data_IF_438181593545
#
_entry.id   IF_438181593545
#
_cell.length_a   1.000
_cell.length_b   1.000
_cell.length_c   1.000
_cell.angle_alpha   90.00
_cell.angle_beta   90.00
_cell.angle_gamma   90.00
#
_symmetry.space_group_name_H-M   'P 1'
#
loop_
_entity.id
_entity.type
_entity.pdbx_description
1 polymer ?
#
# COMPACT_ATOMS: atom_id res chain seq x y z
N UNK A 1 -77.48 -52.22 -24.88
CA UNK A 1 -76.88 -52.47 -23.37
C UNK A 1 -74.95 -52.21 -23.25
N UNK A 2 -75.07 -50.94 -22.72
CA UNK A 2 -73.67 -50.69 -22.64
C UNK A 2 -72.97 -51.47 -21.52
N UNK A 3 -71.73 -51.77 -21.31
CA UNK A 3 -70.91 -50.76 -21.17
C UNK A 3 -69.11 -50.97 -21.98
N UNK A 4 -68.65 -49.71 -22.75
CA UNK A 4 -67.51 -49.23 -23.18
C UNK A 4 -66.11 -49.84 -22.12
N UNK A 5 -64.69 -50.43 -22.08
CA UNK A 5 -64.22 -51.03 -21.22
C UNK A 5 -63.18 -49.39 -21.37
N UNK A 6 -62.94 -48.46 -20.99
CA UNK A 6 -62.00 -47.59 -20.96
C UNK A 6 -61.08 -47.94 -20.30
N UNK A 7 -60.16 -47.90 -21.26
CA UNK A 7 -58.45 -48.35 -20.20
C UNK A 7 -58.22 -46.92 -20.20
N UNK A 8 -57.93 -46.54 -19.00
CA UNK A 8 -57.14 -45.12 -18.15
C UNK A 8 -55.65 -45.76 -18.46
N UNK A 9 -55.45 -44.56 -19.71
CA UNK A 9 -53.86 -44.39 -19.73
C UNK A 9 -53.48 -43.59 -18.44
N UNK A 10 -52.58 -44.59 -17.28
CA UNK A 10 -51.90 -44.06 -16.31
C UNK A 10 -50.89 -42.96 -17.30
N UNK A 11 -50.99 -41.74 -17.26
CA UNK A 11 -50.07 -40.83 -17.61
C UNK A 11 -49.47 -40.40 -16.69
N UNK A 12 -48.52 -41.61 -16.51
CA UNK A 12 -47.59 -41.13 -15.77
C UNK A 12 -46.97 -39.55 -15.59
N UNK A 13 -47.34 -38.74 -14.66
CA UNK A 13 -46.69 -37.51 -14.67
C UNK A 13 -44.72 -37.28 -14.23
N UNK A 14 -44.27 -37.40 -14.93
CA UNK A 14 -42.94 -37.50 -15.17
C UNK A 14 -42.25 -36.24 -14.32
N UNK A 15 -42.21 -35.84 -12.86
CA UNK A 15 -42.10 -34.57 -12.04
C UNK A 15 -40.85 -34.19 -12.89
N UNK A 16 -40.80 -33.07 -13.33
CA UNK A 16 -39.61 -32.48 -14.01
C UNK A 16 -38.59 -32.19 -12.51
N UNK A 17 -37.49 -32.74 -13.11
CA UNK A 17 -36.41 -33.02 -11.95
C UNK A 17 -36.20 -31.63 -10.98
N UNK A 18 -36.13 -31.82 -9.70
CA UNK A 18 -36.57 -30.68 -8.73
C UNK A 18 -34.87 -29.82 -8.86
N UNK A 19 -34.54 -28.83 -9.58
CA UNK A 19 -33.24 -28.09 -9.93
C UNK A 19 -32.73 -27.97 -8.46
N UNK A 20 -32.38 -28.76 -7.79
CA UNK A 20 -31.92 -28.06 -6.36
C UNK A 20 -30.59 -26.98 -6.72
N UNK A 21 -30.78 -25.99 -6.44
CA UNK A 21 -29.85 -24.85 -6.46
C UNK A 21 -28.72 -25.25 -6.18
N UNK A 22 -27.87 -24.67 -7.42
CA UNK A 22 -26.48 -24.42 -7.26
C UNK A 22 -25.86 -23.98 -6.39
N UNK A 23 -24.91 -24.14 -5.35
CA UNK A 23 -24.16 -23.36 -3.81
C UNK A 23 -24.29 -22.05 -4.71
N UNK A 24 -23.58 -21.60 -5.68
CA UNK A 24 -23.62 -20.21 -6.86
C UNK A 24 -25.03 -19.48 -6.69
N UNK A 25 -26.00 -20.43 -6.93
CA UNK A 25 -27.48 -19.49 -7.38
C UNK A 25 -27.49 -19.33 -6.05
N UNK A 26 -27.57 -20.03 -4.90
CA UNK A 26 -27.72 -19.78 -3.38
C UNK A 26 -27.21 -18.21 -2.90
N UNK A 27 -25.78 -18.16 -3.56
CA UNK A 27 -24.92 -17.30 -2.49
C UNK A 27 -25.57 -15.87 -3.42
N UNK A 28 -25.46 -16.18 -4.96
CA UNK A 28 -26.49 -15.31 -5.98
C UNK A 28 -27.35 -14.21 -4.80
N UNK A 29 -28.23 -14.85 -4.61
CA UNK A 29 -29.23 -14.75 -3.62
C UNK A 29 -29.65 -14.00 -2.73
N UNK A 30 -28.68 -14.63 -1.60
CA UNK A 30 -27.83 -14.23 -0.38
C UNK A 30 -27.43 -12.68 -0.57
N UNK A 31 -26.47 -12.50 -1.62
CA UNK A 31 -26.49 -11.38 -1.97
C UNK A 31 -27.53 -10.41 -2.17
N UNK A 32 -27.97 -10.56 -3.14
CA UNK A 32 -29.59 -9.86 -4.05
C UNK A 32 -30.46 -9.25 -2.65
N UNK A 33 -30.07 -9.94 -1.62
CA UNK A 33 -30.99 -9.97 -0.58
C UNK A 33 -30.91 -8.89 0.93
N UNK A 34 -29.27 -8.94 0.43
CA UNK A 34 -28.30 -7.91 1.22
C UNK A 34 -28.33 -6.57 0.91
N UNK A 35 -28.16 -6.58 -0.59
CA UNK A 35 -28.38 -5.55 -1.34
C UNK A 35 -30.01 -4.89 -0.50
N UNK A 36 -31.17 -5.57 -1.25
CA UNK A 36 -32.64 -5.26 -1.54
C UNK A 36 -32.69 -4.77 0.19
N UNK A 37 -32.45 -5.01 1.04
CA UNK A 37 -32.47 -4.96 2.36
C UNK A 37 -31.75 -3.24 3.22
N UNK A 38 -31.28 -3.09 2.14
CA UNK A 38 -30.08 -1.96 2.68
C UNK A 38 -29.66 -2.32 3.94
N UNK A 39 -29.04 -3.35 4.29
CA UNK A 39 -28.24 -4.12 4.87
C UNK A 39 -26.99 -3.94 5.00
N UNK A 40 -26.72 -3.14 4.78
CA UNK A 40 -24.75 -2.87 4.41
C UNK A 40 -24.15 -2.75 5.60
N UNK A 41 -24.38 -4.00 6.03
CA UNK A 41 -23.71 -4.27 7.92
C UNK A 41 -22.59 -4.96 7.36
N UNK A 42 -21.60 -4.55 7.61
CA UNK A 42 -20.53 -5.18 7.57
C UNK A 42 -20.29 -6.47 7.96
N UNK A 43 -21.13 -6.85 8.95
CA UNK A 43 -21.05 -7.74 9.75
C UNK A 43 -21.88 -9.31 9.16
N UNK A 44 -22.77 -8.78 8.41
CA UNK A 44 -23.34 -9.93 7.55
C UNK A 44 -22.65 -10.18 6.42
N UNK A 45 -22.03 -9.15 5.70
CA UNK A 45 -20.78 -9.51 4.56
C UNK A 45 -19.93 -10.64 5.59
N UNK A 46 -19.48 -10.00 6.31
CA UNK A 46 -18.50 -11.61 7.21
C UNK A 46 -19.14 -12.49 7.07
N UNK A 47 -20.35 -12.27 7.81
CA UNK A 47 -21.08 -14.09 8.16
C UNK A 47 -21.01 -14.56 6.65
N UNK A 48 -21.43 -13.44 5.63
CA UNK A 48 -21.80 -14.51 4.02
C UNK A 48 -20.36 -14.67 3.62
N UNK A 49 -19.29 -14.51 3.98
CA UNK A 49 -18.08 -14.92 3.79
C UNK A 49 -17.53 -16.09 4.55
N UNK A 50 -17.70 -16.07 5.60
CA UNK A 50 -17.60 -17.31 6.87
C UNK A 50 -18.30 -18.59 6.06
N UNK A 51 -19.69 -18.33 5.48
CA UNK A 51 -20.21 -19.58 5.26
C UNK A 51 -19.99 -19.95 3.80
N UNK A 52 -19.60 -18.63 3.25
CA UNK A 52 -19.12 -19.08 1.85
C UNK A 52 -17.54 -20.04 1.82
N UNK A 53 -17.17 -19.64 2.82
CA UNK A 53 -15.64 -20.43 3.16
C UNK A 53 -16.02 -21.60 3.79
N UNK A 54 -16.95 -21.97 4.88
CA UNK A 54 -17.08 -22.88 5.17
C UNK A 54 -18.03 -23.97 4.49
N UNK A 55 -18.69 -23.65 3.12
CA UNK A 55 -19.65 -24.76 2.67
C UNK A 55 -19.09 -24.90 1.52
N UNK A 56 -18.36 -23.75 1.30
CA UNK A 56 -17.62 -23.86 -0.54
C UNK A 56 -16.45 -23.82 -0.63
N UNK A 57 -15.06 -24.00 -0.01
CA UNK A 57 -13.93 -23.83 0.02
C UNK A 57 -13.41 -23.81 -1.18
N UNK A 58 -13.73 -25.11 -1.60
CA UNK A 58 -12.98 -25.28 -3.30
C UNK A 58 -14.28 -25.15 -4.67
N UNK A 59 -14.76 -24.28 -4.04
CA UNK A 59 -15.66 -23.69 -5.62
C UNK A 59 -15.25 -21.96 -5.66
N UNK A 60 -14.18 -22.49 -6.42
CA UNK A 60 -13.90 -20.53 -6.98
C UNK A 60 -14.79 -20.12 -7.43
N UNK A 61 -15.95 -20.46 -8.08
CA UNK A 61 -16.77 -19.22 -8.56
C UNK A 61 -17.81 -18.93 -7.39
N UNK A 62 -18.64 -19.26 -6.20
CA UNK A 62 -18.73 -19.58 -5.07
C UNK A 62 -17.82 -18.39 -4.85
N UNK A 63 -16.83 -18.05 -4.32
CA UNK A 63 -15.58 -17.74 -3.12
C UNK A 63 -15.58 -16.08 -4.10
N UNK A 64 -15.11 -16.63 -5.69
CA UNK A 64 -14.95 -15.12 -6.28
C UNK A 64 -15.94 -13.99 -6.39
N UNK A 65 -17.32 -14.73 -6.64
CA UNK A 65 -18.63 -14.20 -6.65
C UNK A 65 -18.62 -13.43 -4.89
N UNK A 66 -18.66 -14.05 -3.83
CA UNK A 66 -18.90 -13.60 -2.16
C UNK A 66 -17.79 -12.40 -2.26
N UNK A 67 -16.28 -12.90 -2.83
CA UNK A 67 -14.83 -11.85 -2.83
C UNK A 67 -15.44 -10.36 -3.48
N UNK A 68 -15.83 -10.50 -4.43
CA UNK A 68 -15.66 -9.79 -5.88
C UNK A 68 -16.53 -8.95 -5.29
N UNK A 69 -18.04 -9.53 -4.88
CA UNK A 69 -19.16 -8.47 -4.13
C UNK A 69 -18.70 -7.50 -2.79
N UNK A 70 -18.19 -8.36 -1.98
CA UNK A 70 -17.76 -7.50 -0.47
C UNK A 70 -16.90 -6.48 -0.85
N UNK A 71 -15.63 -6.25 -1.74
CA UNK A 71 -14.80 -5.78 -2.37
C UNK A 71 -14.92 -4.98 -2.86
N UNK A 72 -16.38 -4.44 -3.84
CA UNK A 72 -16.80 -3.38 -4.20
C UNK A 72 -17.47 -2.56 -3.37
N UNK A 73 -18.25 -2.98 -2.00
CA UNK A 73 -18.52 -2.01 -1.14
C UNK A 73 -17.54 -1.69 -0.45
N UNK A 74 -16.20 -2.70 0.15
CA UNK A 74 -15.32 -1.85 1.29
C UNK A 74 -13.95 -2.26 0.85
N UNK A 75 -13.50 -1.93 -0.65
CA UNK A 75 -12.33 -1.97 -1.20
C UNK A 75 -11.27 -1.56 -0.23
N UNK A 76 -11.23 -0.75 0.63
CA UNK A 76 -10.19 -0.59 1.62
C UNK A 76 -9.53 -1.78 2.53
N UNK A 77 -10.49 -3.07 3.18
CA UNK A 77 -10.34 -3.98 3.48
C UNK A 77 -8.80 -4.68 2.99
N UNK A 78 -8.42 -4.24 3.12
CA UNK A 78 -6.77 -5.13 2.74
C UNK A 78 -6.38 -6.53 3.06
N UNK A 79 -6.81 -6.81 4.21
CA UNK A 79 -6.97 -8.16 4.72
C UNK A 79 -7.79 -9.33 4.01
N UNK A 80 -8.89 -8.77 3.35
CA UNK A 80 -9.95 -9.61 2.68
C UNK A 80 -9.53 -9.75 1.02
N UNK A 81 -8.52 -8.59 0.72
CA UNK A 81 -7.80 -9.42 -0.54
C UNK A 81 -6.92 -9.90 -0.50
N UNK A 82 -5.92 -9.80 0.50
CA UNK A 82 -4.84 -10.87 0.65
C UNK A 82 -5.54 -12.64 0.73
N UNK A 83 -6.95 -12.74 1.66
CA UNK A 83 -7.24 -13.77 1.89
C UNK A 83 -8.22 -14.14 0.34
N UNK A 84 -8.21 -13.58 -0.26
CA UNK A 84 -8.72 -13.57 -1.66
C UNK A 84 -7.39 -14.12 -2.30
N UNK A 85 -6.72 -13.41 -2.60
CA UNK A 85 -5.78 -14.14 -3.31
C UNK A 85 -5.03 -14.85 -2.47
N UNK A 86 -5.06 -15.62 -1.46
CA UNK A 86 -4.58 -16.92 -0.78
C UNK A 86 -5.83 -18.30 -1.07
N UNK A 87 -6.82 -17.75 -0.96
CA UNK A 87 -8.24 -18.62 -2.24
C UNK A 87 -7.72 -18.98 -3.23
N UNK A 88 -7.37 -17.55 -4.31
CA UNK A 88 -6.91 -17.95 -5.73
C UNK A 88 -5.25 -18.76 -5.64
N UNK A 89 -4.87 -18.61 -5.23
CA UNK A 89 -3.28 -19.56 -5.06
C UNK A 89 -3.36 -20.64 -5.04
N UNK A 90 -4.60 -21.20 -4.32
CA UNK A 90 -4.96 -22.63 -4.16
C UNK A 90 -5.79 -23.21 -5.06
N UNK A 91 -6.43 -22.58 -5.36
CA UNK A 91 -7.08 -22.95 -6.38
C UNK A 91 -7.31 -22.41 -8.51
N UNK A 92 -6.05 -21.92 -8.01
CA UNK A 92 -6.08 -21.39 -9.54
C UNK A 92 -4.59 -20.77 -10.39
N UNK A 93 -4.33 -20.22 -11.01
CA UNK A 93 -3.02 -19.90 -11.29
C UNK A 93 -1.88 -18.66 -10.77
N UNK A 94 -1.24 -18.91 -11.31
CA UNK A 94 -0.41 -17.73 -10.33
C UNK A 94 -0.77 -16.35 -11.54
N UNK A 95 -1.43 -16.14 -12.40
CA UNK A 95 -1.98 -15.26 -13.16
C UNK A 95 -3.20 -14.38 -12.58
N UNK A 96 -4.24 -15.21 -12.27
CA UNK A 96 -5.37 -15.26 -11.21
C UNK A 96 -4.79 -14.49 -9.99
N UNK A 97 -3.81 -14.59 -9.34
CA UNK A 97 -3.44 -14.11 -7.99
C UNK A 97 -2.44 -12.85 -8.49
N UNK A 98 -2.00 -12.90 -9.21
CA UNK A 98 -1.82 -11.18 -9.81
C UNK A 98 -2.88 -10.49 -9.82
N UNK A 99 -4.02 -11.03 -10.50
CA UNK A 99 -4.86 -9.94 -10.83
C UNK A 99 -5.29 -9.62 -10.06
N UNK A 100 -6.23 -10.66 -8.99
CA UNK A 100 -5.99 -9.77 -7.70
C UNK A 100 -5.44 -8.81 -6.77
N UNK A 101 -4.07 -9.38 -6.17
CA UNK A 101 -3.20 -8.21 -6.17
C UNK A 101 -3.18 -6.94 -6.81
N UNK A 102 -3.41 -7.26 -8.01
CA UNK A 102 -3.09 -5.55 -8.36
C UNK A 102 -4.94 -4.77 -8.61
N UNK A 103 -5.63 -5.61 -8.85
CA UNK A 103 -6.66 -4.66 -8.19
C UNK A 103 -6.79 -4.02 -7.02
N UNK A 104 -6.26 -5.24 -6.17
CA UNK A 104 -6.15 -4.70 -4.82
C UNK A 104 -5.29 -3.69 -4.71
N UNK A 105 -4.13 -3.40 -4.90
CA UNK A 105 -2.92 -2.16 -5.05
C UNK A 105 -3.65 -1.15 -5.65
N UNK A 106 -4.60 -1.19 -6.61
CA UNK A 106 -5.58 -0.26 -7.65
C UNK A 106 -6.65 0.56 -6.08
N UNK A 107 -6.93 -0.80 -5.80
CA UNK A 107 -7.84 -0.25 -4.75
C UNK A 107 -7.82 0.64 -3.26
N UNK A 108 -6.31 -0.20 -2.58
CA UNK A 108 -5.63 0.20 -1.41
C UNK A 108 -3.51 0.20 -1.50
N UNK A 109 -3.34 1.33 -2.50
CA UNK A 109 -2.05 2.26 -2.87
C UNK A 109 -1.45 1.93 -1.52
N UNK A 110 -1.86 2.49 -0.93
CA UNK A 110 -0.58 2.97 0.86
C UNK A 110 -0.84 1.69 1.49
N UNK A 111 -1.37 0.53 1.49
CA UNK A 111 -1.46 -0.41 2.46
C UNK A 111 -0.27 -1.33 2.39
N UNK A 112 0.98 -0.94 3.17
CA UNK A 112 1.91 -1.49 3.63
C UNK A 112 1.74 -3.09 3.56
N UNK A 113 1.33 -3.37 4.43
CA UNK A 113 1.02 -5.01 4.68
C UNK A 113 0.20 -5.46 3.38
N UNK A 114 -0.40 -5.22 2.52
CA UNK A 114 -1.32 -5.36 0.87
C UNK A 114 0.29 -5.49 0.57
N UNK A 115 0.83 -4.24 0.09
CA UNK A 115 2.32 -4.80 -1.03
C UNK A 115 3.00 -6.08 0.18
N UNK A 116 2.99 -6.03 1.22
CA UNK A 116 4.30 -6.74 1.88
C UNK A 116 3.64 -8.79 1.45
N UNK A 117 2.40 -8.52 1.51
CA UNK A 117 2.08 -9.87 0.94
C UNK A 117 2.26 -10.18 -0.77
N UNK A 118 1.95 -8.95 -1.32
CA UNK A 118 2.24 -9.16 -2.76
C UNK A 118 3.52 -9.13 -3.00
N UNK A 119 4.81 -8.74 -2.56
CA UNK A 119 5.92 -8.87 -2.75
C UNK A 119 6.29 -10.16 -2.42
N UNK A 120 5.65 -10.75 -1.10
CA UNK A 120 5.91 -11.96 -0.53
C UNK A 120 5.77 -13.57 -1.59
N UNK A 121 4.18 -13.14 -2.54
CA UNK A 121 3.71 -13.82 -3.45
C UNK A 121 4.67 -14.23 -4.42
N UNK A 122 5.15 -12.88 -5.07
CA UNK A 122 5.86 -12.27 -6.20
C UNK A 122 7.65 -12.82 -5.80
N UNK A 123 7.70 -13.05 -4.85
CA UNK A 123 9.12 -13.89 -4.16
C UNK A 123 9.27 -15.37 -4.83
N UNK A 124 7.45 -15.80 -4.42
CA UNK A 124 7.49 -17.60 -4.59
C UNK A 124 7.17 -17.74 -5.99
N UNK A 125 6.55 -16.63 -6.83
CA UNK A 125 6.03 -17.01 -7.98
C UNK A 125 6.56 -16.03 -9.38
N UNK A 126 7.23 -15.21 -9.19
CA UNK A 126 8.52 -15.07 -10.24
C UNK A 126 9.60 -15.38 -10.61
N UNK A 127 9.83 -15.81 -11.93
CA UNK A 127 10.91 -16.42 -11.96
C UNK A 127 12.34 -15.54 -12.14
N UNK A 128 11.95 -14.52 -12.90
CA UNK A 128 13.16 -13.27 -12.73
C UNK A 128 13.68 -12.89 -11.57
N UNK A 129 15.06 -12.04 -10.96
CA UNK A 129 14.51 -11.43 -9.86
C UNK A 129 14.60 -10.03 -10.43
N UNK A 130 14.30 -9.76 -11.92
CA UNK A 130 14.57 -8.28 -12.30
C UNK A 130 13.29 -7.61 -11.62
N UNK A 131 12.03 -9.06 -11.85
CA UNK A 131 11.02 -8.53 -11.93
C UNK A 131 10.57 -8.42 -10.42
N UNK A 132 11.09 -9.37 -9.20
CA UNK A 132 10.85 -8.97 -8.01
C UNK A 132 11.17 -7.81 -7.62
N UNK A 133 12.54 -7.11 -8.10
CA UNK A 133 13.01 -5.74 -7.52
C UNK A 133 12.09 -5.32 -8.24
N UNK A 134 11.80 -4.99 -9.41
CA UNK A 134 10.49 -3.74 -10.09
C UNK A 134 9.04 -4.25 -8.92
N UNK A 135 8.82 -5.15 -9.13
CA UNK A 135 7.67 -4.99 -7.59
C UNK A 135 7.93 -4.81 -6.46
N UNK A 136 9.18 -4.99 -5.82
CA UNK A 136 9.54 -3.75 -4.71
C UNK A 136 9.97 -2.54 -4.33
N UNK A 137 10.72 -2.20 -5.67
CA UNK A 137 10.72 -0.82 -6.29
C UNK A 137 9.43 -0.13 -6.54
N UNK A 138 8.63 -0.85 -7.21
CA UNK A 138 7.03 -0.29 -7.17
C UNK A 138 6.24 -0.24 -5.98
N UNK A 139 6.15 -0.97 -5.29
CA UNK A 139 5.79 -0.63 -3.45
C UNK A 139 6.17 0.53 -2.98
N UNK A 140 7.78 0.19 -2.85
CA UNK A 140 8.74 1.51 -2.68
C UNK A 140 8.09 2.77 -2.87
N UNK A 141 8.10 3.16 -3.46
CA UNK A 141 7.63 4.71 -4.21
C UNK A 141 6.06 4.97 -3.61
N UNK A 142 5.09 4.14 -3.27
CA UNK A 142 4.31 4.37 -2.89
C UNK A 142 4.24 4.69 -1.22
N UNK A 143 5.01 3.58 -0.61
CA UNK A 143 4.84 3.72 0.69
C UNK A 143 6.33 3.75 1.57
N UNK A 144 7.31 4.34 0.73
CA UNK A 144 8.15 4.73 1.29
C UNK A 144 8.72 5.26 2.79
N UNK A 145 8.01 6.23 2.86
CA UNK A 145 7.32 7.37 3.84
C UNK A 145 6.64 6.42 4.73
N UNK A 146 5.66 5.73 4.84
CA UNK A 146 5.43 4.84 6.17
C UNK A 146 6.72 4.63 7.42
N UNK A 147 5.94 5.08 8.26
CA UNK A 147 6.96 4.42 9.52
C UNK A 147 7.00 2.86 9.61
N UNK A 148 6.05 2.12 9.15
CA UNK A 148 5.74 0.74 9.33
C UNK A 148 6.07 0.05 8.02
N UNK A 149 7.01 0.83 6.73
CA UNK A 149 7.30 -0.02 5.35
C UNK A 149 8.67 -0.73 5.88
N UNK A 150 9.19 -0.37 6.82
CA UNK A 150 10.14 -1.41 7.09
C UNK A 150 10.35 -3.24 7.09
N UNK A 151 8.55 -3.10 7.17
CA UNK A 151 8.33 -4.66 6.79
C UNK A 151 8.65 -4.96 5.22
N UNK A 152 8.23 -4.21 4.59
CA UNK A 152 8.88 -4.14 2.82
C UNK A 152 9.86 -4.23 3.16
N UNK A 153 11.10 -3.57 3.41
CA UNK A 153 12.36 -3.49 3.38
C UNK A 153 12.95 -4.73 4.54
N UNK A 154 12.53 -5.40 4.95
CA UNK A 154 12.72 -6.55 5.96
C UNK A 154 12.95 -7.72 4.62
N UNK A 155 11.50 -8.09 4.20
CA UNK A 155 11.04 -8.42 3.16
C UNK A 155 12.70 -8.35 1.52
N UNK A 156 13.02 -7.38 1.23
CA UNK A 156 13.53 -7.00 -0.06
C UNK A 156 15.21 -7.44 0.46
N UNK A 157 15.48 -7.30 1.68
CA UNK A 157 17.00 -7.65 2.26
C UNK A 157 16.74 -8.97 2.41
N UNK A 158 16.07 -9.73 3.03
CA UNK A 158 15.87 -10.94 2.73
C UNK A 158 15.96 -11.85 1.65
N UNK A 159 15.67 -11.16 0.56
CA UNK A 159 15.43 -11.46 -0.74
C UNK A 159 17.12 -11.43 -1.39
N UNK A 160 17.39 -9.94 -1.52
CA UNK A 160 18.79 -9.77 -1.83
C UNK A 160 19.97 -10.73 -1.54
N UNK A 161 19.63 -10.92 -0.08
CA UNK A 161 20.45 -12.10 0.74
C UNK A 161 20.49 -12.95 -0.07
N UNK A 162 19.79 -13.86 -0.30
CA UNK A 162 18.89 -15.05 -1.27
C UNK A 162 19.85 -14.72 -2.42
N UNK A 163 19.82 -14.12 -2.78
CA UNK A 163 19.84 -13.80 -4.37
C UNK A 163 21.57 -13.39 -4.54
N UNK A 164 22.29 -13.37 -3.14
CA UNK A 164 23.74 -13.22 -2.89
C UNK A 164 24.30 -11.53 -3.18
N UNK A 165 23.51 -10.90 -3.42
CA UNK A 165 23.98 -9.38 -4.57
C UNK A 165 24.04 -8.23 -3.39
N UNK A 166 25.37 -8.41 -3.57
CA UNK A 166 26.16 -7.14 -2.45
C UNK A 166 25.84 -5.85 -2.70
N UNK A 167 25.85 -5.60 -4.16
CA UNK A 167 25.40 -4.38 -4.55
C UNK A 167 24.32 -3.94 -4.16
N UNK A 168 23.12 -4.43 -4.29
CA UNK A 168 21.82 -4.15 -4.17
C UNK A 168 21.49 -4.30 -2.44
N UNK A 169 21.90 -4.81 -2.12
CA UNK A 169 22.21 -4.64 -0.29
C UNK A 169 22.42 -3.65 0.25
N UNK A 170 24.18 -3.00 -0.28
CA UNK A 170 24.10 -1.98 0.09
C UNK A 170 23.73 -0.66 -0.50
N UNK A 171 23.14 -0.75 -1.46
CA UNK A 171 21.90 -0.05 -2.18
C UNK A 171 20.55 0.01 -0.98
N UNK A 172 20.37 -0.75 -0.45
CA UNK A 172 18.99 -1.00 0.00
C UNK A 172 19.43 -0.57 1.42
N UNK A 173 20.69 -0.81 1.88
CA UNK A 173 20.98 -0.61 3.53
C UNK A 173 20.94 0.96 3.41
N UNK A 174 21.74 1.69 2.66
CA UNK A 174 21.75 3.21 2.55
C UNK A 174 20.36 3.69 2.26
N UNK A 175 19.32 3.50 1.33
CA UNK A 175 18.23 3.72 1.12
C UNK A 175 17.57 3.49 2.61
N UNK A 176 17.37 2.85 3.17
CA UNK A 176 16.82 2.33 4.58
C UNK A 176 16.69 3.86 5.64
N UNK A 177 17.91 4.37 5.53
CA UNK A 177 18.37 5.55 6.25
C UNK A 177 17.85 6.84 5.73
N UNK A 178 16.85 6.95 4.31
CA UNK A 178 16.37 8.03 4.12
C UNK A 178 15.69 8.54 4.55
N UNK A 179 14.19 7.60 5.11
CA UNK A 179 13.22 8.68 5.74
C UNK A 179 13.12 7.41 7.51
N UNK A 180 12.69 7.89 8.52
CA UNK A 180 12.10 7.26 9.50
C UNK A 180 11.35 6.16 9.70
N UNK A 181 11.70 5.12 9.45
CA UNK A 181 10.89 3.61 9.76
C UNK A 181 11.16 3.02 11.18
N UNK A 182 9.84 2.34 11.62
CA UNK A 182 10.57 1.66 13.26
C UNK A 182 11.79 1.40 13.70
N UNK A 183 12.19 0.63 12.40
CA UNK A 183 13.43 -0.28 13.02
C UNK A 183 14.65 0.93 12.10
N UNK A 184 14.40 1.72 11.88
CA UNK A 184 15.77 2.97 11.58
C UNK A 184 17.55 2.61 12.42
N UNK A 185 16.76 2.98 13.54
CA UNK A 185 18.54 2.34 14.69
C UNK A 185 18.72 1.08 14.18
N UNK A 186 18.39 -0.04 14.04
CA UNK A 186 18.08 -1.89 13.51
C UNK A 186 18.93 -1.69 11.99
N UNK A 187 18.72 -0.75 11.10
CA UNK A 187 19.05 -1.02 9.93
C UNK A 187 20.53 0.17 9.91
N UNK A 188 20.62 1.16 10.58
CA UNK A 188 22.13 1.90 11.11
C UNK A 188 22.86 1.41 11.70
N UNK A 189 22.52 -0.09 12.31
CA UNK A 189 23.36 -0.93 12.97
C UNK A 189 24.19 -1.99 11.87
N UNK A 190 22.69 -2.43 11.36
CA UNK A 190 22.95 -3.25 10.00
C UNK A 190 24.39 -2.58 9.27
N UNK A 191 23.56 -1.31 8.51
CA UNK A 191 24.57 -0.61 7.75
C UNK A 191 26.44 -0.47 8.21
N UNK A 192 26.40 0.00 9.58
CA UNK A 192 27.39 -0.13 10.13
C UNK A 192 28.29 -1.32 10.03
N UNK A 193 27.54 -2.65 9.97
CA UNK A 193 28.08 -3.52 10.10
C UNK A 193 28.90 -4.13 8.86
N UNK A 194 27.88 -4.00 7.79
CA UNK A 194 28.45 -3.71 6.17
C UNK A 194 29.74 -2.55 5.84
N UNK A 195 29.73 -1.52 6.94
CA UNK A 195 30.89 -0.49 6.77
C UNK A 195 31.91 -1.65 7.13
N UNK A 196 31.56 -1.78 8.44
CA UNK A 196 33.13 -2.57 8.96
C UNK A 196 33.68 -3.76 8.31
N UNK A 197 32.67 -4.68 7.79
CA UNK A 197 32.93 -6.04 7.22
C UNK A 197 34.05 -5.58 5.87
N UNK A 198 33.34 -4.35 4.72
CA UNK A 198 33.73 -3.64 4.02
C UNK A 198 35.43 -3.00 4.38
N UNK A 199 35.44 -2.40 5.60
CA UNK A 199 36.83 -2.21 5.62
C UNK A 199 37.42 -3.13 5.93
N UNK A 200 37.48 -4.02 6.69
CA UNK A 200 38.19 -5.21 7.00
C UNK A 200 38.94 -6.32 5.21
N UNK A 201 37.97 -6.12 4.45
CA UNK A 201 38.24 -6.61 3.23
C UNK A 201 39.34 -5.78 2.12
N UNK A 202 38.66 -4.31 2.42
CA UNK A 202 39.60 -2.83 1.79
C UNK A 202 41.09 -3.58 2.24
N UNK A 203 41.10 -3.73 3.83
CA UNK A 203 42.64 -3.58 4.66
C UNK A 203 43.45 -5.09 4.19
N UNK A 204 42.51 -5.70 3.92
CA UNK A 204 43.27 -7.42 3.87
C UNK A 204 43.38 -7.57 2.30
N UNK A 205 42.53 -6.54 1.37
CA UNK A 205 43.52 -6.90 -0.36
C UNK A 205 44.58 -5.93 -0.08
N UNK A 206 44.50 -4.40 0.99
CA UNK A 206 45.60 -3.40 0.72
C UNK A 206 47.17 -4.25 1.34
N UNK A 207 46.86 -5.08 2.35
CA UNK A 207 48.38 -6.13 2.65
C UNK A 207 49.10 -6.42 1.43
N UNK A 208 48.50 -7.30 0.53
CA UNK A 208 48.53 -7.36 -0.60
C UNK A 208 49.34 -6.46 -1.75
N UNK A 209 49.28 -5.58 -1.35
CA UNK A 209 49.50 -4.37 -2.69
C UNK A 209 49.76 -3.34 -1.94
N UNK A 210 51.64 -3.01 -1.31
CA UNK A 210 51.89 -2.01 -1.29
C UNK A 210 52.92 -1.25 -2.51
N UNK A 211 51.92 -0.33 -2.94
CA UNK A 211 52.97 1.09 -3.46
C UNK A 211 52.18 2.13 -4.34
N UNK A 212 52.26 2.95 -4.24
CA UNK A 212 51.56 4.26 -4.67
C UNK A 212 50.60 5.42 -4.08
N UNK A 213 50.84 5.64 -3.14
CA UNK A 213 50.61 7.37 -3.26
C UNK A 213 49.18 8.08 -2.70
N UNK A 214 48.96 8.21 -1.42
CA UNK A 214 48.18 9.45 -0.56
C UNK A 214 48.20 10.48 -1.66
N UNK A 215 46.68 10.97 -1.75
CA UNK A 215 46.33 12.74 -1.90
C UNK A 215 45.24 12.48 -1.33
N UNK A 216 45.00 13.21 -0.02
CA UNK A 216 43.73 13.44 0.98
C UNK A 216 43.28 14.69 0.09
N UNK A 217 42.39 14.70 -0.39
CA UNK A 217 41.39 16.04 -0.73
C UNK A 217 40.37 16.26 0.38
N UNK A 218 40.54 16.98 1.28
CA UNK A 218 39.29 18.28 2.05
C UNK A 218 38.14 18.15 1.02
N UNK A 219 36.71 17.84 1.07
CA UNK A 219 35.90 18.58 0.68
C UNK A 219 35.17 18.93 1.78
N UNK A 220 34.25 19.95 1.07
CA UNK A 220 33.66 21.36 1.78
C UNK A 220 32.34 20.62 2.29
N UNK A 221 31.69 20.75 3.04
CA UNK A 221 30.26 20.60 3.72
C UNK A 221 29.34 22.06 3.67
N UNK A 222 28.84 20.93 1.91
CA UNK A 222 27.75 21.16 0.84
C UNK A 222 26.43 21.02 1.77
N UNK A 223 25.70 21.71 2.49
CA UNK A 223 24.02 21.90 2.47
C UNK A 223 23.52 21.56 0.92
N UNK A 224 22.14 20.35 1.20
CA UNK A 224 21.43 20.39 0.79
C UNK A 224 21.22 19.54 -0.83
N UNK A 225 22.44 19.23 -1.35
CA UNK A 225 21.98 18.33 -2.79
C UNK A 225 21.64 17.36 -2.14
N UNK A 226 20.69 16.89 -2.68
CA UNK A 226 20.10 15.57 -2.83
C UNK A 226 21.05 14.11 -3.15
N UNK A 227 21.44 13.43 -2.00
CA UNK A 227 22.46 12.12 -2.12
C UNK A 227 22.41 11.71 -3.11
N UNK A 228 23.18 11.81 -4.27
CA UNK A 228 22.75 11.03 -5.08
C UNK A 228 23.32 9.62 -4.94
N UNK A 229 22.60 8.71 -4.52
CA UNK A 229 22.90 7.09 -4.00
C UNK A 229 23.41 6.50 -4.99
N UNK A 230 22.81 6.25 -6.42
CA UNK A 230 23.27 5.61 -7.20
C UNK A 230 24.76 5.62 -7.51
N UNK A 231 25.11 7.21 -7.45
CA UNK A 231 26.49 7.25 -7.76
C UNK A 231 27.47 7.00 -6.54
N UNK A 232 27.00 7.04 -5.61
CA UNK A 232 27.84 6.48 -4.37
C UNK A 232 27.75 5.13 -4.64
N UNK A 233 27.13 4.08 -4.74
CA UNK A 233 27.45 2.82 -5.00
C UNK A 233 27.61 2.35 -5.94
N UNK A 234 28.07 2.61 -7.38
CA UNK A 234 28.66 2.67 -8.62
C UNK A 234 30.12 2.72 -8.28
N UNK A 235 30.45 4.14 -7.40
CA UNK A 235 31.62 4.45 -7.22
C UNK A 235 32.38 3.50 -5.99
N UNK A 236 31.41 2.56 -5.37
CA UNK A 236 31.76 1.89 -4.38
C UNK A 236 32.06 0.50 -5.03
N UNK A 237 31.85 0.15 -6.55
CA UNK A 237 31.61 -1.48 -6.85
C UNK A 237 32.46 -1.34 -7.65
N UNK A 238 32.52 -0.32 -8.54
CA UNK A 238 33.38 0.16 -9.67
C UNK A 238 32.84 -1.32 -11.35
N UNK A 239 32.85 -0.83 -12.45
CA UNK A 239 32.08 -1.20 -13.27
C UNK A 239 32.44 -2.95 -13.32
N UNK A 240 33.29 -3.63 -12.91
CA UNK A 240 33.92 -4.96 -12.92
C UNK A 240 33.62 -5.67 -11.40
N UNK A 241 33.06 -4.88 -10.33
CA UNK A 241 32.50 -5.29 -9.41
C UNK A 241 33.53 -6.31 -8.17
N UNK A 242 35.03 -6.22 -8.68
CA UNK A 242 35.78 -7.17 -8.09
C UNK A 242 36.81 -6.27 -6.69
N UNK A 243 36.57 -5.03 -6.68
CA UNK A 243 37.60 -3.74 -6.02
C UNK A 243 36.60 -2.62 -4.96
N UNK A 244 36.80 -2.60 -3.72
CA UNK A 244 36.03 -1.41 -3.57
C UNK A 244 37.20 -0.97 -2.89
N UNK A 245 36.91 0.62 -2.97
CA UNK A 245 38.04 1.56 -3.20
C UNK A 245 38.10 2.41 -1.65
N UNK A 246 38.51 2.77 -0.99
CA UNK A 246 38.67 3.15 0.22
C UNK A 246 38.01 4.54 0.44
N UNK A 247 38.72 5.53 -0.96
CA UNK A 247 37.67 6.61 -0.36
C UNK A 247 36.21 6.63 -1.20
N UNK A 248 35.77 5.25 -2.19
CA UNK A 248 34.13 5.43 -1.96
C UNK A 248 33.80 4.53 -0.60
N UNK A 249 34.31 4.24 -0.47
CA UNK A 249 33.80 3.61 1.11
C UNK A 249 33.84 4.70 2.16
N UNK A 250 34.55 5.55 2.41
CA UNK A 250 34.42 6.29 3.19
C UNK A 250 33.17 7.12 2.80
N UNK A 251 33.40 7.63 1.17
CA UNK A 251 31.79 8.44 0.86
C UNK A 251 30.96 7.81 1.12
N UNK A 252 30.75 6.42 0.71
CA UNK A 252 29.46 5.42 1.28
C UNK A 252 29.19 5.71 3.15
N UNK A 253 29.82 5.44 3.53
CA UNK A 253 29.70 5.20 5.43
C UNK A 253 29.26 6.98 5.66
N UNK A 254 29.93 8.05 5.32
CA UNK A 254 29.73 9.43 5.68
C UNK A 254 28.21 9.93 4.90
N UNK A 255 27.87 9.54 3.87
CA UNK A 255 26.65 9.45 3.43
C UNK A 255 25.02 8.66 4.47
N UNK A 256 25.53 7.51 4.97
CA UNK A 256 24.47 6.88 5.50
C UNK A 256 24.56 7.28 6.67
N UNK A 257 25.95 8.26 6.91
CA UNK A 257 25.76 8.85 8.47
C UNK A 257 25.06 10.14 8.61
N UNK A 258 25.25 10.90 7.83
CA UNK A 258 24.47 12.13 7.63
C UNK A 258 22.63 11.96 7.35
N UNK A 259 22.56 10.32 6.42
CA UNK A 259 21.14 9.71 6.03
C UNK A 259 20.48 9.61 7.74
N UNK A 260 21.02 8.94 8.25
CA UNK A 260 20.81 8.05 9.69
C UNK A 260 20.49 9.43 10.48
N UNK A 261 21.55 10.75 10.33
CA UNK A 261 21.60 11.77 12.12
C UNK A 261 20.53 12.59 11.48
N UNK A 262 19.79 12.82 10.18
CA UNK A 262 18.97 13.33 9.44
C UNK A 262 17.37 12.58 10.29
N UNK A 263 17.53 11.39 9.66
CA UNK A 263 15.89 10.73 9.81
C UNK A 263 15.71 10.25 11.44
N UNK A 264 16.55 10.18 12.22
CA UNK A 264 17.11 9.92 13.47
C UNK A 264 16.41 11.37 14.04
N UNK A 265 16.37 12.50 13.78
CA UNK A 265 15.93 14.01 13.87
C UNK A 265 14.21 13.61 13.91
N UNK A 266 13.95 13.20 12.70
CA UNK A 266 12.46 13.28 12.55
C UNK A 266 11.65 11.59 13.45
N UNK A 267 12.32 10.96 13.43
CA UNK A 267 12.06 9.74 13.81
C UNK A 267 12.02 10.30 15.69
N UNK A 268 12.36 11.07 16.38
CA UNK A 268 12.35 11.55 17.63
C UNK A 268 10.91 12.65 17.18
N UNK A 269 10.71 13.21 16.99
CA UNK A 269 9.88 14.19 16.37
C UNK A 269 8.80 13.18 16.36
N UNK A 270 8.21 12.31 15.41
CA UNK A 270 7.14 11.21 15.45
C UNK A 270 6.93 10.02 15.89
N UNK A 271 8.08 9.23 16.54
CA UNK A 271 7.47 8.19 17.13
C UNK A 271 6.51 8.60 18.17
N UNK A 272 6.33 9.28 18.78
CA UNK A 272 4.52 9.56 19.65
C UNK A 272 3.75 9.58 19.03
N UNK A 273 3.41 10.01 17.69
CA UNK A 273 2.18 10.34 17.24
C UNK A 273 2.20 9.02 16.72
N UNK A 274 3.11 7.88 16.14
CA UNK A 274 2.92 6.50 15.52
C UNK A 274 2.65 5.83 16.78
N UNK A 275 3.56 5.58 17.73
CA UNK A 275 2.64 5.04 18.90
C UNK A 275 1.45 5.21 19.33
N UNK A 276 1.09 6.29 18.85
CA UNK A 276 -0.72 6.58 19.45
C UNK A 276 -2.00 5.63 18.33
N UNK A 277 -1.12 5.50 17.11
CA UNK A 277 -1.87 4.97 16.49
C UNK A 277 -2.33 3.23 16.66
N UNK A 278 -3.76 3.20 16.90
CA UNK A 278 -3.86 1.66 17.30
C UNK A 278 -4.29 0.92 15.99
N UNK A 279 -5.03 1.45 15.27
CA UNK A 279 -5.75 1.00 14.50
C UNK A 279 -5.14 1.79 13.09
N UNK A 280 -4.38 0.75 12.50
CA UNK A 280 -3.90 1.43 11.17
C UNK A 280 -4.58 1.01 9.77
N UNK A 281 -5.65 0.59 9.99
CA UNK A 281 -6.12 -0.54 8.71
C UNK A 281 -7.66 -0.13 8.93
N UNK A 282 -8.33 0.26 7.60
CA UNK A 282 -9.74 0.53 7.67
C UNK A 282 -10.84 -0.60 8.67
N UNK A 283 -11.76 -0.08 9.37
CA UNK A 283 -12.89 -0.90 9.87
C UNK A 283 -13.92 0.34 9.92
N UNK A 284 -15.72 -0.37 10.03
CA UNK A 284 -16.58 0.24 9.82
C UNK A 284 -17.04 0.67 11.12
N UNK A 285 -16.37 0.45 12.35
CA UNK A 285 -16.60 0.49 13.95
C UNK A 285 -15.51 2.01 14.09
N UNK A 286 -16.30 3.56 14.55
CA UNK A 286 -15.46 4.52 14.80
C UNK A 286 -14.66 4.27 15.56
N UNK A 287 -13.25 4.94 15.12
CA UNK A 287 -11.95 5.29 16.09
C UNK A 287 -12.53 6.25 17.00
N UNK A 288 -11.63 5.91 18.35
CA UNK A 288 -11.80 6.67 19.71
C UNK A 288 -11.41 8.14 18.89
N UNK A 289 -11.83 9.47 20.04
CA UNK A 289 -11.25 10.66 19.68
C UNK A 289 -9.89 10.68 19.61
N UNK A 290 -9.08 9.84 20.84
CA UNK A 290 -7.76 10.56 20.74
C UNK A 290 -6.96 9.94 19.49
N UNK A 291 -7.22 9.12 19.06
CA UNK A 291 -7.10 8.58 17.91
C UNK A 291 -7.07 9.32 16.27
N UNK A 292 -8.04 10.08 16.61
CA UNK A 292 -8.67 11.49 15.56
C UNK A 292 -7.77 12.23 16.13
N UNK A 293 -7.64 12.76 17.26
CA UNK A 293 -7.13 14.07 17.18
C UNK A 293 -5.57 13.63 17.20
N UNK A 294 -4.74 12.70 17.73
CA UNK A 294 -3.89 12.27 16.78
C UNK A 294 -2.97 12.72 15.88
N UNK A 295 -4.07 11.73 14.84
CA UNK A 295 -4.31 11.98 13.21
C UNK A 295 -4.22 13.52 12.98
N UNK A 296 -5.02 14.31 13.50
CA UNK A 296 -4.78 16.16 13.49
C UNK A 296 -3.74 16.44 13.41
N UNK A 297 -3.05 16.30 14.95
CA UNK A 297 -1.72 16.69 15.75
C UNK A 297 -0.44 16.22 14.63
N UNK A 298 -0.57 15.12 14.00
CA UNK A 298 0.68 14.67 13.33
C UNK A 298 0.59 14.62 11.73
N UNK A 299 -0.76 15.59 11.33
CA UNK A 299 -0.94 16.06 9.53
C UNK A 299 -0.91 17.78 9.69
N UNK A 300 -0.92 18.59 11.10
CA UNK A 300 -0.16 19.41 11.43
C UNK A 300 0.94 19.68 11.36
N UNK A 301 2.00 18.69 12.05
CA UNK A 301 3.47 18.77 12.27
C UNK A 301 3.82 18.65 10.92
N UNK A 302 3.33 17.52 10.02
CA UNK A 302 4.05 17.68 8.73
C UNK A 302 3.53 18.37 7.77
N UNK A 303 2.28 18.93 7.10
CA UNK A 303 2.12 20.16 6.72
C UNK A 303 3.20 21.77 7.31
N UNK A 304 3.73 21.67 8.87
CA UNK A 304 4.11 22.58 8.67
C UNK A 304 5.77 22.50 8.52
N UNK A 305 6.04 21.02 8.93
CA UNK A 305 7.80 20.90 9.00
C UNK A 305 7.94 19.66 7.97
N UNK A 306 7.04 19.08 7.06
CA UNK A 306 7.90 18.39 5.88
C UNK A 306 7.48 18.63 4.39
N UNK A 307 8.03 17.98 3.99
CA UNK A 307 7.66 18.22 2.53
C UNK A 307 6.48 17.76 1.55
N UNK A 308 6.54 17.88 0.34
CA UNK A 308 4.67 17.89 -0.24
C UNK A 308 4.74 16.42 -0.60
N UNK A 309 5.69 15.57 -0.54
CA UNK A 309 5.69 14.45 -0.74
C UNK A 309 5.06 13.53 0.36
N UNK A 310 5.75 14.09 1.65
CA UNK A 310 5.57 13.30 2.96
C UNK A 310 4.22 13.85 3.40
N UNK A 311 3.53 15.06 2.51
CA UNK A 311 1.94 15.02 3.40
C UNK A 311 1.53 14.46 2.85
N UNK A 312 1.71 14.21 1.42
CA UNK A 312 0.56 13.76 0.48
C UNK A 312 0.56 11.91 1.25
N UNK A 313 1.59 11.58 1.26
CA UNK A 313 1.87 10.05 1.66
C UNK A 313 1.29 9.88 3.25
N UNK A 314 1.37 10.79 4.17
CA UNK A 314 0.64 10.95 5.36
C UNK A 314 -0.82 10.76 5.20
N UNK A 315 -1.07 11.73 4.42
CA UNK A 315 -2.37 12.02 4.10
C UNK A 315 -3.36 10.62 3.94
N UNK A 316 -2.76 9.92 2.46
CA UNK A 316 -3.26 8.68 1.63
C UNK A 316 -2.85 7.23 2.77
N UNK A 317 -2.35 7.49 4.09
CA UNK A 317 -2.29 6.53 5.26
C UNK A 317 -3.20 6.38 6.31
N UNK A 318 -3.51 8.25 6.37
CA UNK A 318 -4.98 8.65 7.11
C UNK A 318 -6.01 8.36 6.72
N UNK A 319 -6.32 8.45 5.26
CA UNK A 319 -7.20 7.95 4.84
C UNK A 319 -7.51 6.52 4.91
N UNK A 320 -7.16 5.90 4.96
CA UNK A 320 -7.08 4.31 5.34
C UNK A 320 -7.82 4.01 6.64
N UNK A 321 -7.63 4.26 7.74
CA UNK A 321 -8.49 4.08 9.06
C UNK A 321 -9.56 5.20 9.40
N UNK A 322 -9.64 6.51 8.69
CA UNK A 322 -10.21 7.77 8.79
C UNK A 322 -11.01 7.77 7.14
N UNK A 323 -11.00 6.42 6.46
CA UNK A 323 -12.26 6.97 5.14
C UNK A 323 -13.70 7.16 5.42
N UNK A 324 -13.88 7.21 6.89
CA UNK A 324 -14.94 7.35 7.18
C UNK A 324 -15.31 9.19 7.68
N UNK A 325 -14.25 9.48 8.00
CA UNK A 325 -14.52 10.99 8.53
C UNK A 325 -13.93 11.55 7.19
N UNK A 326 -15.01 12.50 6.90
CA UNK A 326 -15.04 13.54 5.75
C UNK A 326 -13.98 14.75 5.58
N UNK A 327 -13.64 15.01 7.18
CA UNK A 327 -13.01 15.94 7.61
C UNK A 327 -11.46 16.05 7.26
N UNK A 328 -10.72 14.81 7.21
CA UNK A 328 -9.42 14.64 6.86
C UNK A 328 -9.62 14.77 5.06
N UNK A 329 -10.60 13.92 4.37
CA UNK A 329 -10.92 14.25 2.74
C UNK A 329 -10.51 15.69 2.56
N UNK A 330 -11.55 16.08 3.18
CA UNK A 330 -11.40 17.93 2.97
C UNK A 330 -10.35 18.69 3.38
N UNK A 331 -10.21 18.11 4.45
CA UNK A 331 -8.39 18.99 4.72
C UNK A 331 -7.55 18.42 3.86
N UNK A 332 -7.23 17.14 3.26
CA UNK A 332 -6.30 17.21 2.45
C UNK A 332 -6.65 17.44 0.60
N UNK A 333 -7.67 17.69 0.60
CA UNK A 333 -8.19 18.42 -1.05
C UNK A 333 -8.07 19.97 -0.41
N UNK A 334 -7.74 20.31 0.26
CA UNK A 334 -7.12 21.86 0.47
C UNK A 334 -6.12 22.21 0.96
N UNK A 335 -5.17 21.25 1.54
CA UNK A 335 -3.97 21.14 1.18
C UNK A 335 -3.15 20.81 -0.01
N UNK A 336 -3.75 19.71 -1.00
CA UNK A 336 -2.86 19.89 -1.99
C UNK A 336 -3.46 20.86 -3.17
N UNK A 337 -4.94 21.05 -3.14
CA UNK A 337 -4.70 22.64 -3.59
C UNK A 337 -4.37 23.72 -3.83
N UNK A 338 -4.09 23.96 -2.32
CA UNK A 338 -3.23 25.22 -1.70
C UNK A 338 -1.91 24.81 -2.80
N UNK A 339 -1.11 24.06 -2.91
CA UNK A 339 0.02 23.83 -2.66
C UNK A 339 0.42 23.69 -4.58
N UNK A 340 -0.79 24.06 -5.26
CA UNK A 340 -1.01 23.60 -6.66
C UNK A 340 -0.97 22.37 -6.93
N UNK A 341 -1.34 21.02 -6.20
CA UNK A 341 -1.86 19.87 -6.34
C UNK A 341 -3.32 19.79 -6.85
N UNK A 342 -4.24 20.40 -7.89
CA UNK A 342 -5.06 20.38 -8.00
C UNK A 342 -6.08 19.17 -8.37
N UNK A 343 -5.14 18.47 -9.56
CA UNK A 343 -5.50 17.21 -9.31
C UNK A 343 -5.31 16.18 -8.94
N UNK A 344 -4.64 16.22 -7.91
CA UNK A 344 -4.67 15.34 -6.51
C UNK A 344 -5.70 15.71 -6.08
N UNK A 345 -5.98 16.83 -5.43
CA UNK A 345 -7.56 17.57 -5.18
C UNK A 345 -8.67 16.75 -5.58
N UNK A 346 -8.61 17.16 -6.69
CA UNK A 346 -10.19 16.51 -7.49
C UNK A 346 -10.01 14.82 -7.39
N UNK A 347 -8.87 14.40 -7.61
CA UNK A 347 -9.08 12.52 -6.65
C UNK A 347 -9.46 12.27 -5.77
N UNK A 348 -8.94 12.98 -5.21
CA UNK A 348 -9.19 13.11 -3.21
C UNK A 348 -10.37 12.95 -3.07
N UNK A 349 -11.28 14.10 -3.67
CA UNK A 349 -12.91 14.30 -3.95
C UNK A 349 -13.63 13.21 -4.56
N UNK A 350 -13.44 12.92 -5.65
CA UNK A 350 -13.95 11.82 -6.58
C UNK A 350 -13.66 10.56 -5.67
N UNK A 351 -12.70 10.08 -4.84
CA UNK A 351 -12.62 9.06 -4.20
C UNK A 351 -13.66 8.95 -2.77
N UNK A 352 -13.52 10.43 -2.22
CA UNK A 352 -14.23 10.19 -1.31
C UNK A 352 -15.84 10.51 -1.15
N UNK A 353 -16.55 10.95 -2.35
CA UNK A 353 -17.77 10.67 -3.30
C UNK A 353 -18.18 9.79 -3.17
N UNK A 354 -17.09 8.56 -3.68
CA UNK A 354 -17.24 6.99 -3.96
C UNK A 354 -17.62 6.34 -2.19
N UNK A 355 -17.08 6.77 -1.91
CA UNK A 355 -16.56 6.03 -0.55
C UNK A 355 -17.95 6.71 0.55
N UNK A 356 -18.55 7.99 0.32
CA UNK A 356 -19.57 7.92 1.20
C UNK A 356 -20.88 8.29 0.93
N UNK A 357 -20.72 8.16 -1.03
CA UNK A 357 -22.46 7.36 -1.92
C UNK A 357 -22.98 6.16 -1.66
N UNK A 358 -21.90 5.62 -1.50
CA UNK A 358 -22.20 3.73 -1.61
C UNK A 358 -22.40 3.20 -0.06
N UNK A 359 -21.82 3.75 0.81
CA UNK A 359 -21.98 3.25 2.52
C UNK A 359 -23.31 3.36 3.30
N UNK A 360 -24.51 4.20 2.59
CA UNK A 360 -25.47 4.60 3.23
C UNK A 360 -25.67 4.47 4.35
N UNK A 361 -24.34 5.51 4.87
CA UNK A 361 -24.12 5.96 6.35
C UNK A 361 -25.26 7.19 7.05
N UNK A 362 -25.98 6.33 7.53
CA UNK A 362 -26.96 6.82 8.60
C UNK A 362 -27.15 8.38 8.20
N UNK A 363 -28.16 9.42 9.73
CA UNK A 363 -28.46 10.45 9.32
C UNK A 363 -27.21 11.72 9.38
N UNK A 364 -26.14 11.48 9.80
CA UNK A 364 -25.06 11.90 9.73
C UNK A 364 -24.12 12.26 7.92
N UNK A 365 -24.03 11.63 7.12
CA UNK A 365 -23.74 11.90 5.76
C UNK A 365 -24.51 12.28 5.17
N UNK A 366 -25.50 13.27 5.46
CA UNK A 366 -27.12 14.08 4.61
C UNK A 366 -26.23 15.53 4.74
N UNK A 367 -25.59 15.70 6.09
CA UNK A 367 -24.43 17.02 6.06
C UNK A 367 -23.18 17.10 5.93
N UNK A 368 -22.57 15.99 5.63
CA UNK A 368 -21.40 15.79 4.71
C UNK A 368 -21.18 15.77 3.50
N UNK A 369 -22.27 15.33 2.58
CA UNK A 369 -22.14 14.94 1.40
C UNK A 369 -21.88 16.59 0.85
N UNK A 370 -22.90 17.93 1.28
CA UNK A 370 -22.72 19.03 0.88
C UNK A 370 -21.91 19.46 0.93
N UNK A 371 -20.86 19.87 2.15
CA UNK A 371 -19.43 19.86 2.39
C UNK A 371 -18.18 19.84 1.39
N UNK A 372 -18.37 18.56 0.88
CA UNK A 372 -17.50 17.23 -0.25
C UNK A 372 -18.24 18.28 -1.45
N UNK A 373 -19.30 18.00 -1.83
CA UNK A 373 -19.49 18.62 -3.07
C UNK A 373 -19.38 20.36 -3.12
N UNK A 374 -19.60 21.13 -1.87
CA UNK A 374 -18.95 22.72 -1.72
C UNK A 374 -17.49 22.85 -2.37
N UNK A 375 -16.76 21.88 -1.64
CA UNK A 375 -14.94 21.42 -1.74
C UNK A 375 -15.17 21.18 -2.91
N UNK A 376 -15.50 20.05 -3.89
CA UNK A 376 -15.58 19.85 -5.45
C UNK A 376 -15.69 21.12 -6.32
N UNK A 377 -16.87 21.87 -5.97
CA UNK A 377 -17.24 22.68 -6.93
C UNK A 377 -15.78 24.27 -6.57
N UNK A 378 -15.73 24.57 -5.75
CA UNK A 378 -14.57 25.13 -5.18
C UNK A 378 -13.51 25.00 -6.06
N UNK A 379 -12.93 23.56 -5.90
CA UNK A 379 -11.85 23.03 -6.62
C UNK A 379 -11.90 22.99 -8.06
N UNK A 380 -13.34 23.06 -8.76
CA UNK A 380 -13.47 22.95 -10.06
C UNK A 380 -13.80 24.28 -10.92
N UNK A 381 -14.60 25.30 -9.84
CA UNK A 381 -14.98 26.26 -10.38
C UNK A 381 -13.93 27.62 -10.41
N UNK A 382 -12.56 27.16 -9.70
CA UNK A 382 -11.78 27.82 -10.12
C UNK A 382 -10.84 27.76 -11.59
N UNK A 383 -11.19 26.27 -11.68
CA UNK A 383 -10.62 26.47 -13.41
C UNK A 383 -11.30 27.27 -14.44
N UNK A 384 -12.81 27.15 -14.03
CA UNK A 384 -13.43 27.95 -15.17
C UNK A 384 -13.06 29.80 -15.43
N UNK A 385 -12.43 30.24 -14.09
CA UNK A 385 -12.57 31.49 -13.64
C UNK A 385 -10.79 31.75 -14.43
N UNK A 386 -10.07 30.95 -14.34
CA UNK A 386 -9.10 31.56 -14.83
C UNK A 386 -8.71 30.76 -16.43
N UNK A 387 -9.71 30.34 -16.79
CA UNK A 387 -9.99 30.22 -18.58
C UNK A 387 -10.43 31.53 -19.35
N UNK A 388 -11.37 31.96 -18.50
CA UNK A 388 -11.70 33.77 -19.17
C UNK A 388 -10.99 34.50 -18.38
N UNK A 389 -9.76 34.73 -18.32
CA UNK A 389 -8.51 35.43 -17.77
C UNK A 389 -7.43 35.61 -19.13
N UNK A 390 -7.62 34.01 -19.32
CA UNK A 390 -6.57 33.85 -20.43
C UNK A 390 -7.51 34.11 -21.66
N UNK A 391 -8.51 34.58 -22.31
CA UNK A 391 -9.36 34.87 -23.30
C UNK A 391 -9.27 36.36 -23.67
N UNK A 392 -8.86 37.09 -22.93
CA UNK A 392 -8.63 38.92 -22.88
C UNK A 392 -7.37 39.12 -22.60
N UNK A 393 -6.11 38.45 -23.13
CA UNK A 393 -4.91 39.06 -23.19
C UNK A 393 -4.50 39.11 -24.48
#
# INVERSE_FOLDING_TARGET
MEPEAAAAALVSDAAAPEHHPSQLDVFKNRIRLLHDRNTHGFDAWVSLISAAEGMSADDIDVISLVYNSFLLEFPLCYGYWIKYAAHKARLCTNRDVVDIYEQAVQAVPHSVDLWVSYCGFGTCAYEEPADIRSLFERALSLVEKDYLCYRLWDKYIEFETSQKQLIQLASIYINTLRFPTKKLHMYYESFRKLVTLSEQEVTSCAAERLSGKMHTSEMIDGEDSELDISNIIADLFDQKGVHLSPEALKRYSSAGERLYKRSSKIYKEICCFEASIKRPFFHVKPLDEDQLENWHQYLDFVEKNGDFDWAVKLYERCLIPCANYSEFWIRYSEYVDAKGGREIANHALVRASSCFVKSGMGPRTKYMVPALILSLARVQGSSLCGRESLRHG
#
